data_IF_755646285973
#
_entry.id   IF_755646285973
#
_cell.length_a   1.000
_cell.length_b   1.000
_cell.length_c   1.000
_cell.angle_alpha   90.00
_cell.angle_beta   90.00
_cell.angle_gamma   90.00
#
_symmetry.space_group_name_H-M   'P 1'
#
loop_
_entity.id
_entity.type
_entity.pdbx_description
1 polymer ?
#
# COMPACT_ATOMS: atom_id res chain seq x y z
N UNK A 1 1.28 -28.85 3.82
CA UNK A 1 1.65 -27.73 3.74
C UNK A 1 0.02 -27.49 3.45
N UNK A 2 -0.94 -28.01 2.99
CA UNK A 2 -2.15 -27.44 2.58
C UNK A 2 -2.96 -27.08 3.66
N UNK A 3 -3.46 -27.37 4.95
CA UNK A 3 -4.02 -27.01 5.81
C UNK A 3 -3.80 -25.28 6.06
N UNK A 4 -2.87 -25.34 6.47
CA UNK A 4 -2.19 -23.54 7.01
C UNK A 4 -3.41 -22.33 5.74
N UNK A 5 -2.76 -22.97 4.83
CA UNK A 5 -3.66 -21.69 3.92
C UNK A 5 -4.97 -22.08 3.57
N UNK A 6 -5.68 -22.99 4.27
CA UNK A 6 -7.09 -23.09 3.82
C UNK A 6 -7.44 -22.11 5.17
N UNK A 7 -7.00 -22.35 6.31
CA UNK A 7 -6.97 -21.75 7.63
C UNK A 7 -6.77 -20.45 7.70
N UNK A 8 -5.80 -19.74 6.76
CA UNK A 8 -5.76 -18.14 6.56
C UNK A 8 -6.83 -17.68 5.93
N UNK A 9 -7.36 -18.07 4.68
CA UNK A 9 -8.50 -18.33 4.11
C UNK A 9 -9.76 -17.95 5.03
N UNK A 10 -9.88 -18.81 5.56
CA UNK A 10 -11.23 -18.53 6.11
C UNK A 10 -11.18 -17.74 7.64
N UNK A 11 -9.78 -17.13 8.01
CA UNK A 11 -9.62 -16.50 9.39
C UNK A 11 -9.67 -14.83 8.40
N UNK A 12 -8.77 -14.82 7.22
CA UNK A 12 -9.50 -13.57 6.35
C UNK A 12 -11.29 -13.27 5.81
N UNK A 13 -11.67 -14.79 5.66
CA UNK A 13 -13.18 -14.13 5.75
C UNK A 13 -13.87 -13.76 7.06
N UNK A 14 -13.67 -14.40 8.41
CA UNK A 14 -13.71 -14.26 9.41
C UNK A 14 -13.67 -12.77 9.80
N UNK A 15 -12.93 -12.24 9.30
CA UNK A 15 -12.41 -11.05 9.13
C UNK A 15 -12.93 -9.55 8.98
N UNK A 16 -13.62 -10.35 7.46
CA UNK A 16 -14.66 -9.09 6.63
C UNK A 16 -16.23 -9.31 7.28
N UNK A 17 -16.06 -10.35 8.66
CA UNK A 17 -17.55 -10.36 9.16
C UNK A 17 -17.48 -9.97 10.47
N UNK A 18 -15.94 -9.96 11.33
CA UNK A 18 -16.47 -10.00 13.01
C UNK A 18 -16.02 -8.09 13.09
N UNK A 19 -15.53 -7.02 12.11
CA UNK A 19 -14.77 -5.98 12.48
C UNK A 19 -15.49 -5.05 11.96
N UNK A 20 -17.20 -4.75 11.34
CA UNK A 20 -17.34 -4.08 10.34
C UNK A 20 -17.11 -2.91 10.52
N UNK A 21 -17.02 -2.03 11.89
CA UNK A 21 -16.40 -0.55 11.92
C UNK A 21 -15.09 -0.20 11.44
N UNK A 22 -13.75 -1.44 11.92
CA UNK A 22 -12.56 -1.44 11.28
C UNK A 22 -12.72 -1.67 10.03
N UNK A 23 -13.50 -2.13 9.21
CA UNK A 23 -13.19 -2.75 8.21
C UNK A 23 -13.41 -1.07 7.20
N UNK A 24 -14.28 -0.45 7.44
CA UNK A 24 -14.41 0.31 6.42
C UNK A 24 -13.29 1.56 6.16
N UNK A 25 -12.78 1.91 7.36
CA UNK A 25 -11.40 2.36 7.26
C UNK A 25 -10.26 1.83 6.53
N UNK A 26 -10.01 0.69 6.44
CA UNK A 26 -8.64 -0.54 5.77
C UNK A 26 -9.71 -0.86 4.80
N UNK A 27 -10.92 -0.66 4.29
CA UNK A 27 -10.94 -0.65 2.78
C UNK A 27 -10.82 0.39 1.84
N UNK A 28 -10.95 1.34 3.05
CA UNK A 28 -10.61 2.70 2.33
C UNK A 28 -9.39 3.21 2.11
N UNK A 29 -8.31 2.82 2.80
CA UNK A 29 -6.76 2.67 2.73
C UNK A 29 -6.50 1.85 1.48
N UNK A 30 -6.95 0.31 1.39
CA UNK A 30 -6.63 -0.39 0.57
C UNK A 30 -7.15 0.26 -0.93
N UNK A 31 -8.28 0.88 -0.97
CA UNK A 31 -8.58 1.54 -2.59
C UNK A 31 -7.72 2.19 -2.98
N UNK A 32 -6.84 3.53 -2.02
CA UNK A 32 -6.46 4.37 -1.86
C UNK A 32 -4.94 4.04 -2.46
N UNK A 33 -4.64 2.96 -1.83
CA UNK A 33 -2.80 1.94 -2.27
C UNK A 33 -3.10 1.51 -3.46
N UNK A 34 -4.15 0.94 -3.65
CA UNK A 34 -4.36 0.36 -5.15
C UNK A 34 -4.41 1.42 -6.07
N UNK A 35 -4.81 2.46 -6.10
CA UNK A 35 -4.99 3.75 -6.73
C UNK A 35 -3.84 4.49 -7.16
N UNK A 36 -3.13 4.38 -5.93
CA UNK A 36 -1.62 5.24 -6.05
C UNK A 36 -0.51 4.24 -6.80
N UNK A 37 -0.91 2.61 -6.76
CA UNK A 37 0.52 1.90 -7.22
C UNK A 37 -0.21 2.34 -8.85
N UNK A 38 -1.39 2.43 -9.41
CA UNK A 38 -1.70 2.27 -10.82
C UNK A 38 -1.72 3.27 -11.42
N UNK A 39 -1.17 4.32 -10.24
CA UNK A 39 -1.01 5.92 -10.96
C UNK A 39 0.21 6.36 -10.96
N UNK A 40 1.32 5.62 -9.64
CA UNK A 40 2.61 5.79 -9.86
C UNK A 40 3.61 4.63 -10.31
N UNK A 41 3.13 2.96 -10.85
CA UNK A 41 3.79 2.41 -11.36
C UNK A 41 4.37 2.71 -12.57
N UNK A 42 3.81 3.53 -13.53
CA UNK A 42 4.25 3.42 -14.56
C UNK A 42 4.96 4.54 -14.88
N UNK A 43 5.02 5.61 -14.00
CA UNK A 43 5.89 6.90 -13.73
C UNK A 43 7.36 6.02 -12.79
N UNK A 44 7.43 5.35 -12.53
CA UNK A 44 8.44 4.74 -11.47
C UNK A 44 9.04 3.79 -12.45
N UNK A 45 8.82 2.67 -13.59
CA UNK A 45 9.18 2.31 -14.21
C UNK A 45 10.19 2.93 -15.45
N UNK A 46 9.93 4.13 -15.70
CA UNK A 46 10.83 4.98 -16.81
C UNK A 46 11.81 5.38 -16.28
N UNK A 47 13.01 5.24 -17.79
CA UNK A 47 14.48 5.61 -17.37
C UNK A 47 14.47 7.20 -17.00
N UNK A 48 13.79 7.88 -17.22
CA UNK A 48 14.01 8.67 -16.35
C UNK A 48 13.92 9.09 -15.06
N UNK A 49 13.32 8.34 -14.18
CA UNK A 49 12.61 7.96 -12.76
C UNK A 49 14.85 7.61 -12.71
N UNK A 50 15.61 6.94 -13.13
CA UNK A 50 16.87 6.08 -12.46
C UNK A 50 17.62 7.55 -11.97
N UNK A 51 17.70 8.68 -12.19
CA UNK A 51 18.31 9.54 -11.76
C UNK A 51 17.34 10.39 -10.29
N UNK A 52 16.55 9.59 -9.87
CA UNK A 52 15.81 9.90 -8.65
C UNK A 52 15.53 8.45 -7.28
N UNK A 53 16.63 8.42 -7.09
CA UNK A 53 17.21 7.11 -6.63
C UNK A 53 16.02 7.27 -5.21
N UNK A 54 16.20 8.31 -4.34
CA UNK A 54 15.14 8.61 -3.02
C UNK A 54 13.78 8.49 -3.48
N UNK A 55 13.18 8.71 -4.80
CA UNK A 55 11.60 8.59 -4.87
C UNK A 55 11.42 7.19 -5.19
N UNK A 56 12.37 6.85 -5.70
CA UNK A 56 12.28 4.93 -5.87
C UNK A 56 12.02 4.43 -4.77
N UNK A 57 13.20 4.30 -3.76
CA UNK A 57 13.37 3.91 -2.65
C UNK A 57 11.78 3.91 -1.69
N UNK A 58 11.53 5.45 -1.23
CA UNK A 58 10.30 5.81 -0.67
C UNK A 58 9.28 4.98 -1.26
N UNK A 59 9.25 4.69 -2.77
CA UNK A 59 7.75 4.43 -3.04
C UNK A 59 8.08 2.74 -3.03
N UNK A 60 9.48 1.95 -3.36
CA UNK A 60 9.72 0.30 -3.14
C UNK A 60 9.41 0.41 -1.96
N UNK A 61 9.83 0.90 -1.02
CA UNK A 61 9.67 0.20 0.66
C UNK A 61 7.87 0.35 0.95
N UNK A 62 7.39 1.51 0.26
CA UNK A 62 5.82 1.71 0.93
C UNK A 62 4.96 0.64 0.14
N UNK A 63 5.50 0.33 -1.21
CA UNK A 63 4.60 -0.56 -1.89
C UNK A 63 4.41 -1.89 -1.44
N UNK A 64 6.39 -2.79 -1.12
CA UNK A 64 6.38 -3.63 -0.45
C UNK A 64 5.95 -3.87 1.10
N UNK A 65 5.59 -2.80 1.74
CA UNK A 65 5.12 -2.64 3.17
C UNK A 65 3.53 -2.89 3.13
N UNK A 66 2.88 -2.41 1.90
CA UNK A 66 1.60 -2.06 1.41
C UNK A 66 0.48 -3.05 1.55
N UNK A 67 1.79 -4.16 0.15
CA UNK A 67 1.91 -5.62 -0.28
C UNK A 67 1.59 -6.29 0.94
N UNK A 68 2.58 -6.20 2.26
CA UNK A 68 2.92 -7.34 3.19
C UNK A 68 1.43 -7.24 3.97
N UNK A 69 0.65 -5.91 4.26
CA UNK A 69 -0.09 -5.81 5.27
C UNK A 69 -1.32 -6.15 4.59
N UNK A 70 -1.41 -5.81 3.43
CA UNK A 70 -3.13 -6.54 2.57
C UNK A 70 -2.91 -8.28 2.59
N UNK A 71 -1.91 -8.60 2.01
CA UNK A 71 -1.41 -10.48 1.74
C UNK A 71 -1.09 -11.14 2.93
N UNK A 72 -0.41 -10.50 4.36
CA UNK A 72 0.02 -11.62 5.15
C UNK A 72 -0.17 -10.81 6.21
N UNK A 73 -0.66 -9.40 6.55
CA UNK A 73 -1.02 -8.93 7.97
C UNK A 73 -2.70 -9.39 7.96
N UNK A 74 -3.69 -9.10 6.95
CA UNK A 74 -4.65 -9.28 7.63
C UNK A 74 -5.15 -10.07 7.56
N UNK A 75 -5.09 -11.59 6.96
CA UNK A 75 -5.73 -12.82 6.82
C UNK A 75 -5.28 -13.31 8.38
N UNK A 76 -4.27 -13.09 8.86
CA UNK A 76 -3.77 -13.59 10.34
C UNK A 76 -3.94 -12.43 11.37
N UNK A 77 -4.85 -11.44 11.39
CA UNK A 77 -4.81 -10.67 12.52
C UNK A 77 -6.25 -11.05 12.97
N UNK A 78 -6.44 -11.49 14.01
CA UNK A 78 -7.33 -11.49 14.63
C UNK A 78 -8.53 -11.18 16.11
N UNK A 79 -7.23 -9.86 16.33
CA UNK A 79 -7.46 -9.59 17.66
C UNK A 79 -8.01 -8.32 17.14
N UNK A 80 -8.81 -7.24 17.69
CA UNK A 80 -8.67 -5.63 17.38
C UNK A 80 -7.74 -4.84 17.22
N UNK A 81 -6.47 -5.47 18.90
CA UNK A 81 -5.24 -4.30 18.88
C UNK A 81 -4.51 -4.68 17.16
N UNK A 82 -4.66 -5.74 16.86
CA UNK A 82 -3.61 -6.15 15.81
C UNK A 82 -4.50 -5.73 14.49
N UNK A 83 -5.79 -5.40 14.05
CA UNK A 83 -6.51 -4.77 13.20
C UNK A 83 -5.93 -3.33 12.93
N UNK A 84 -6.09 -2.48 14.52
CA UNK A 84 -6.20 -1.03 14.59
C UNK A 84 -4.26 -0.98 14.41
N UNK A 85 -3.59 -1.96 14.66
CA UNK A 85 -1.98 -2.12 14.02
C UNK A 85 -1.49 -2.08 12.03
N UNK A 86 -2.53 -2.86 11.51
CA UNK A 86 -1.91 -3.14 10.56
C UNK A 86 -2.71 -2.43 9.69
N UNK A 87 -3.66 -1.38 10.45
CA UNK A 87 -4.45 -0.14 9.72
C UNK A 87 -3.42 0.85 9.57
N UNK A 88 -3.09 1.35 10.94
CA UNK A 88 -2.38 2.20 11.15
C UNK A 88 -0.90 2.04 10.24
N UNK A 89 -0.50 1.04 10.33
CA UNK A 89 0.61 0.55 9.01
C UNK A 89 -0.25 0.83 7.69
N UNK A 90 -0.77 0.42 7.08
CA UNK A 90 -1.26 0.58 5.70
C UNK A 90 -1.50 2.39 5.53
N UNK A 91 -2.27 2.92 6.47
CA UNK A 91 -2.34 4.11 6.26
C UNK A 91 -0.97 5.22 6.14
N UNK A 92 0.13 4.62 7.26
CA UNK A 92 1.40 5.46 7.04
C UNK A 92 2.03 4.81 5.70
N UNK A 93 2.16 4.10 4.84
CA UNK A 93 2.37 3.36 3.80
C UNK A 93 1.59 4.14 2.68
N UNK A 94 0.31 4.46 2.78
CA UNK A 94 -0.34 5.38 2.03
C UNK A 94 -0.14 6.64 1.80
N UNK A 95 -0.14 7.76 3.24
CA UNK A 95 0.90 8.71 3.47
C UNK A 95 1.99 9.24 2.24
N UNK A 96 2.82 7.61 2.62
CA UNK A 96 4.09 7.74 1.94
C UNK A 96 4.17 7.68 0.55
N UNK A 97 3.27 7.10 -0.23
CA UNK A 97 2.73 7.04 -1.64
C UNK A 97 2.37 8.14 -2.04
N UNK A 98 1.31 9.12 -1.39
CA UNK A 98 0.95 10.47 -1.72
C UNK A 98 2.00 11.86 -1.48
N UNK A 99 2.69 10.85 -0.66
CA UNK A 99 4.23 12.21 -0.74
C UNK A 99 5.28 11.84 -2.26
N UNK A 100 5.18 10.48 -2.52
CA UNK A 100 5.91 10.64 -3.69
C UNK A 100 5.03 11.34 -4.92
N UNK A 101 3.87 11.11 -4.85
CA UNK A 101 2.83 11.36 -6.18
C UNK A 101 2.93 12.95 -5.86
N UNK A 102 2.80 13.77 -4.62
CA UNK A 102 2.97 15.06 -5.10
C UNK A 102 4.47 15.67 -5.03
N UNK A 103 5.51 14.93 -4.50
CA UNK A 103 7.11 15.41 -5.26
C UNK A 103 7.04 14.99 -6.81
N UNK A 104 6.37 13.85 -7.57
CA UNK A 104 6.88 14.02 -8.93
C UNK A 104 5.38 14.79 -9.52
N UNK A 105 4.20 15.28 -8.71
CA UNK A 105 3.57 16.03 -9.48
C UNK A 105 4.44 17.42 -9.54
N UNK A 106 4.92 17.96 -8.54
CA UNK A 106 5.94 19.10 -8.48
C UNK A 106 7.18 19.18 -9.60
N UNK A 107 7.63 17.80 -9.29
CA UNK A 107 8.96 17.66 -10.34
C UNK A 107 8.31 18.02 -12.06
N UNK A 108 7.25 17.26 -12.09
CA UNK A 108 6.54 17.64 -13.52
C UNK A 108 6.54 19.07 -14.24
N UNK A 109 5.55 19.80 -13.12
CA UNK A 109 5.30 21.19 -12.85
C UNK A 109 6.50 21.95 -13.40
N UNK A 110 7.72 21.57 -12.67
CA UNK A 110 8.58 22.12 -12.78
C UNK A 110 9.54 21.87 -13.96
N UNK A 111 9.30 20.96 -14.90
CA UNK A 111 10.27 20.39 -15.79
C UNK A 111 11.55 19.84 -15.33
N UNK A 112 11.48 19.31 -14.19
CA UNK A 112 12.87 18.61 -13.57
C UNK A 112 12.91 17.12 -13.82
N UNK A 113 11.52 16.55 -14.67
CA UNK A 113 12.01 15.28 -14.90
C UNK A 113 10.76 16.18 -16.01
N UNK A 114 11.40 15.23 -17.72
CA UNK A 114 11.14 15.59 -18.67
C UNK A 114 10.93 13.67 -19.22
N UNK A 115 10.00 13.78 -20.15
CA UNK A 115 9.79 12.52 -21.06
C UNK A 115 10.53 12.97 -22.08
N UNK A 116 11.48 12.54 -23.07
CA UNK A 116 12.17 12.47 -23.90
C UNK A 116 11.42 12.14 -24.94
#
# INVERSE_FOLDING_TARGET
MQMTAQLDELTGALNLITHPEELSEYNSLVDRFRALTRLLSPIIEMECMSDYDYILEVYDTAFGAGQRVINYDFPVATTKEEFAAMTANLKDVVNRMESVDRVLAFCFRNNFIRFY
#
